data_IF_663601140555
#
_entry.id   IF_663601140555
#
_cell.length_a   1.000
_cell.length_b   1.000
_cell.length_c   1.000
_cell.angle_alpha   90.00
_cell.angle_beta   90.00
_cell.angle_gamma   90.00
#
_symmetry.space_group_name_H-M   'P 1'
#
loop_
_entity.id
_entity.type
_entity.pdbx_description
1 polymer ?
#
# COMPACT_ATOMS: atom_id res chain seq x y z
N UNK A 1 -11.68 2.14 -56.90
CA UNK A 1 -10.27 1.77 -56.24
C UNK A 1 -10.77 2.62 -54.39
N UNK A 2 -11.09 1.74 -53.55
CA UNK A 2 -11.85 2.88 -52.20
C UNK A 2 -10.61 2.54 -51.35
N UNK A 3 -9.71 3.87 -51.41
CA UNK A 3 -8.54 4.06 -50.03
C UNK A 3 -9.52 3.93 -49.02
N UNK A 4 -9.32 2.71 -48.16
CA UNK A 4 -9.93 2.41 -46.95
C UNK A 4 -8.82 2.86 -46.13
N UNK A 5 -8.55 4.76 -45.26
CA UNK A 5 -7.90 4.74 -44.37
C UNK A 5 -8.34 4.55 -43.17
N UNK A 6 -7.47 3.54 -42.82
CA UNK A 6 -7.68 2.95 -41.30
C UNK A 6 -6.88 4.04 -40.52
N UNK A 7 -7.86 5.19 -39.47
CA UNK A 7 -7.73 5.68 -38.84
C UNK A 7 -7.11 4.99 -38.02
N UNK A 8 -6.24 4.74 -37.71
CA UNK A 8 -5.14 4.50 -36.15
C UNK A 8 -6.13 5.46 -35.08
N UNK A 9 -7.15 4.93 -34.54
CA UNK A 9 -7.37 5.25 -33.21
C UNK A 9 -6.31 5.27 -32.67
N UNK A 10 -6.01 6.40 -31.76
CA UNK A 10 -5.28 6.13 -30.46
C UNK A 10 -5.57 5.70 -29.62
N UNK A 11 -5.02 4.81 -29.05
CA UNK A 11 -5.52 4.03 -28.01
C UNK A 11 -6.50 4.41 -26.92
N UNK A 12 -7.39 4.42 -26.79
CA UNK A 12 -8.46 4.95 -25.51
C UNK A 12 -7.61 4.38 -24.44
N UNK A 13 -7.20 5.05 -23.21
CA UNK A 13 -7.03 4.43 -22.17
C UNK A 13 -8.61 3.66 -22.04
N UNK A 14 -7.67 2.26 -21.38
CA UNK A 14 -8.93 1.72 -20.71
C UNK A 14 -9.42 2.08 -19.63
N UNK A 15 -10.33 2.47 -19.80
CA UNK A 15 -11.81 3.15 -18.02
C UNK A 15 -11.69 2.12 -17.18
N UNK A 16 -11.34 0.84 -17.55
CA UNK A 16 -11.38 -0.32 -16.17
C UNK A 16 -10.30 -0.40 -14.86
N UNK A 17 -9.10 0.17 -15.40
CA UNK A 17 -8.20 0.65 -14.96
C UNK A 17 -8.24 1.40 -13.42
N UNK A 18 -8.97 2.38 -13.68
CA UNK A 18 -9.71 3.67 -12.92
C UNK A 18 -10.72 3.08 -12.02
N UNK A 19 -10.22 2.12 -10.60
CA UNK A 19 -11.05 1.57 -9.96
C UNK A 19 -11.45 2.73 -8.56
N UNK A 20 -12.37 1.68 -8.16
CA UNK A 20 -12.98 2.59 -6.97
C UNK A 20 -11.46 3.37 -5.66
N UNK A 21 -10.65 2.19 -5.72
CA UNK A 21 -9.43 2.79 -5.05
C UNK A 21 -8.40 3.34 -5.19
N UNK A 22 -8.01 2.90 -6.15
CA UNK A 22 -6.88 2.58 -7.29
C UNK A 22 -7.02 2.79 -8.75
N UNK A 23 -5.44 2.85 -8.89
CA UNK A 23 -5.50 2.84 -10.68
C UNK A 23 -4.99 1.22 -10.84
N UNK A 24 -5.11 0.11 -11.46
CA UNK A 24 -4.93 -1.26 -11.52
C UNK A 24 -5.07 -1.94 -12.51
N UNK A 25 -3.77 -2.44 -13.64
CA UNK A 25 -4.04 -3.16 -14.75
C UNK A 25 -3.17 -4.10 -14.57
N UNK A 26 -3.44 -4.61 -15.80
CA UNK A 26 -2.01 -5.60 -16.62
C UNK A 26 -1.15 -4.86 -17.16
N UNK A 27 -0.05 -4.92 -16.94
CA UNK A 27 1.18 -4.40 -16.97
C UNK A 27 1.49 -3.99 -18.62
N UNK A 28 1.56 -5.36 -19.72
CA UNK A 28 1.57 -5.20 -21.01
C UNK A 28 0.51 -4.99 -21.75
N UNK A 29 -0.81 -4.74 -21.14
CA UNK A 29 -2.06 -4.39 -22.04
C UNK A 29 -2.30 -2.83 -21.88
N UNK A 30 -2.43 -2.51 -20.19
CA UNK A 30 -3.21 -1.50 -19.81
C UNK A 30 -2.14 -0.20 -19.94
N UNK A 31 -0.85 -0.69 -19.37
CA UNK A 31 -0.16 0.46 -18.93
C UNK A 31 1.18 0.70 -20.05
N UNK A 32 0.78 0.89 -21.55
CA UNK A 32 2.35 1.32 -22.20
C UNK A 32 2.39 2.54 -21.75
N UNK A 33 3.83 3.02 -22.15
CA UNK A 33 4.41 4.19 -21.91
C UNK A 33 3.54 5.84 -22.04
N UNK A 34 2.80 5.50 -23.16
CA UNK A 34 2.27 7.28 -23.60
C UNK A 34 0.85 7.05 -22.61
N UNK A 35 0.23 6.20 -21.72
CA UNK A 35 -0.55 6.06 -21.23
C UNK A 35 -0.43 6.24 -19.79
N UNK A 36 1.16 5.81 -19.11
CA UNK A 36 1.39 5.79 -17.64
C UNK A 36 2.00 7.42 -17.99
N UNK A 37 2.31 8.20 -18.59
CA UNK A 37 3.02 9.34 -18.64
C UNK A 37 1.32 10.46 -18.78
N UNK A 38 0.36 9.86 -18.89
CA UNK A 38 -0.70 10.71 -18.99
C UNK A 38 -1.33 10.52 -18.24
N UNK A 39 -1.25 9.48 -17.05
CA UNK A 39 -1.88 9.37 -15.58
C UNK A 39 -1.14 10.09 -14.98
N UNK A 40 0.73 10.63 -14.80
CA UNK A 40 1.44 11.54 -14.48
C UNK A 40 0.83 12.33 -14.52
N UNK A 41 0.74 13.29 -16.10
CA UNK A 41 0.18 14.42 -16.18
C UNK A 41 -1.06 14.65 -15.44
N UNK A 42 -2.12 13.66 -15.47
CA UNK A 42 -3.84 13.93 -15.25
C UNK A 42 -3.23 14.18 -13.40
N UNK A 43 -2.21 13.49 -12.81
CA UNK A 43 -2.29 13.23 -11.31
C UNK A 43 -1.14 15.02 -11.27
N UNK A 44 -0.39 15.23 -11.88
CA UNK A 44 0.46 16.51 -11.66
C UNK A 44 -0.28 17.84 -11.06
N UNK A 45 -1.62 17.58 -12.61
CA UNK A 45 -2.84 18.39 -13.03
C UNK A 45 -3.28 18.70 -11.68
N UNK A 46 -3.78 17.42 -10.57
CA UNK A 46 -4.46 17.42 -9.77
C UNK A 46 -4.10 17.89 -8.79
N UNK A 47 -2.78 17.91 -8.22
CA UNK A 47 -1.93 18.21 -7.13
C UNK A 47 -1.91 19.69 -7.29
N UNK A 48 -1.56 20.16 -8.59
CA UNK A 48 -1.52 21.61 -8.98
C UNK A 48 -2.97 22.15 -8.64
N UNK A 49 -3.74 21.63 -8.78
CA UNK A 49 -5.00 22.74 -8.69
C UNK A 49 -5.34 22.34 -7.56
N UNK A 50 -5.22 21.89 -6.91
CA UNK A 50 -5.44 21.67 -5.41
C UNK A 50 -4.46 22.23 -4.80
N UNK A 51 -3.28 23.11 -5.41
CA UNK A 51 -2.88 23.93 -4.63
C UNK A 51 -0.96 23.36 -4.49
N UNK A 52 -0.88 22.50 -4.64
CA UNK A 52 0.57 21.32 -4.17
C UNK A 52 1.29 21.91 -5.33
N UNK A 53 2.69 21.62 -5.23
CA UNK A 53 3.43 21.85 -5.84
C UNK A 53 4.55 20.48 -6.00
N UNK A 54 4.22 19.80 -4.81
CA UNK A 54 5.53 18.60 -4.86
C UNK A 54 5.05 17.79 -4.58
N UNK A 55 5.43 16.13 -5.05
CA UNK A 55 4.98 14.95 -4.59
C UNK A 55 5.97 13.91 -4.56
N UNK A 56 6.11 12.84 -3.38
CA UNK A 56 6.73 11.86 -3.49
C UNK A 56 6.47 10.92 -4.34
N UNK A 57 7.67 10.26 -4.57
CA UNK A 57 7.05 8.69 -5.79
C UNK A 57 8.01 7.71 -5.50
N UNK A 58 7.38 6.39 -5.02
CA UNK A 58 8.07 5.65 -4.90
C UNK A 58 7.24 4.20 -5.67
N UNK A 59 7.55 2.98 -5.11
CA UNK A 59 7.47 1.65 -5.49
C UNK A 59 7.29 0.29 -4.98
N UNK A 60 6.72 -0.79 -5.06
CA UNK A 60 7.31 -2.23 -4.79
C UNK A 60 8.55 -2.52 -5.59
N UNK A 61 8.92 -3.88 -5.31
CA UNK A 61 9.79 -4.48 -6.23
C UNK A 61 9.47 -5.53 -7.34
N UNK A 62 8.46 -4.93 -7.96
CA UNK A 62 8.38 -5.51 -9.49
C UNK A 62 9.06 -5.30 -10.24
N UNK A 63 9.21 -6.10 -11.77
CA UNK A 63 9.87 -5.97 -12.17
C UNK A 63 9.62 -4.92 -12.86
N UNK A 64 8.72 -4.59 -13.73
CA UNK A 64 8.00 -3.37 -14.42
C UNK A 64 8.03 -1.65 -13.65
N UNK A 65 7.79 -1.79 -12.34
CA UNK A 65 7.91 -0.86 -11.17
C UNK A 65 8.91 0.59 -11.43
N UNK A 66 10.38 -0.35 -11.97
CA UNK A 66 11.08 1.14 -11.83
C UNK A 66 10.73 2.11 -13.00
N UNK A 67 10.53 1.47 -14.18
CA UNK A 67 9.99 2.03 -15.50
C UNK A 67 8.45 3.02 -15.80
N UNK A 68 7.59 2.00 -14.82
CA UNK A 68 6.46 3.00 -14.24
C UNK A 68 6.68 3.94 -13.74
N UNK A 69 7.92 4.60 -12.48
CA UNK A 69 8.20 5.52 -11.94
C UNK A 69 8.49 6.41 -12.58
N UNK A 70 9.41 5.98 -13.82
CA UNK A 70 9.90 7.15 -14.97
C UNK A 70 9.28 7.45 -15.95
N UNK A 71 8.68 7.12 -15.93
CA UNK A 71 6.96 7.33 -17.30
C UNK A 71 6.41 8.22 -16.24
N UNK A 72 5.39 8.02 -15.12
CA UNK A 72 4.87 8.61 -14.13
C UNK A 72 4.97 9.60 -14.27
N UNK A 73 6.62 9.78 -13.10
CA UNK A 73 7.17 11.20 -12.90
C UNK A 73 7.30 12.27 -13.85
N UNK A 74 8.13 11.67 -15.28
CA UNK A 74 8.20 12.66 -16.65
C UNK A 74 7.01 13.13 -17.35
N UNK A 75 5.74 12.68 -16.38
CA UNK A 75 3.90 13.30 -16.78
C UNK A 75 3.94 14.29 -16.12
N UNK A 76 4.14 13.98 -15.02
CA UNK A 76 3.88 14.81 -13.42
C UNK A 76 4.90 16.42 -13.61
N UNK A 77 5.94 16.08 -14.26
CA UNK A 77 7.12 16.93 -14.08
C UNK A 77 6.91 17.89 -15.34
N UNK A 78 6.06 17.87 -16.32
CA UNK A 78 5.72 18.32 -17.46
C UNK A 78 4.05 19.63 -16.79
N UNK A 79 3.82 19.07 -15.44
CA UNK A 79 3.06 19.79 -15.07
C UNK A 79 3.02 21.22 -14.10
N UNK A 80 4.63 21.31 -14.48
CA UNK A 80 4.61 22.22 -13.53
C UNK A 80 5.04 21.74 -11.65
N UNK A 81 5.22 20.30 -11.29
CA UNK A 81 5.24 19.74 -9.97
C UNK A 81 6.36 19.02 -9.73
N UNK A 82 6.89 19.30 -8.62
CA UNK A 82 8.39 18.85 -8.60
C UNK A 82 8.20 17.58 -8.09
N UNK A 83 9.37 16.80 -8.04
CA UNK A 83 8.90 14.89 -7.45
C UNK A 83 10.34 14.69 -6.38
N UNK A 84 9.64 13.97 -5.41
CA UNK A 84 10.73 13.61 -4.45
C UNK A 84 10.57 12.07 -4.80
N UNK A 85 11.90 11.94 -5.55
CA UNK A 85 12.28 9.82 -5.96
C UNK A 85 12.51 9.32 -4.51
N UNK A 86 11.83 8.12 -3.87
CA UNK A 86 12.33 7.48 -3.24
C UNK A 86 12.95 6.47 -3.55
N UNK A 87 12.62 6.02 -4.69
CA UNK A 87 12.63 4.73 -4.68
C UNK A 87 12.29 3.38 -4.68
N UNK A 88 12.48 2.13 -4.46
CA UNK A 88 11.87 1.06 -4.32
C UNK A 88 11.96 0.90 -2.75
N UNK A 89 10.75 0.52 -1.96
CA UNK A 89 10.44 0.77 -1.04
C UNK A 89 8.63 0.03 -0.42
N UNK A 90 8.64 -0.23 0.67
CA UNK A 90 6.69 -0.51 1.14
C UNK A 90 6.33 0.47 1.32
N UNK A 91 5.21 0.33 0.70
CA UNK A 91 4.00 1.42 1.03
C UNK A 91 3.65 2.30 2.34
N UNK A 92 4.18 1.38 3.37
CA UNK A 92 4.02 2.53 4.71
C UNK A 92 4.77 3.48 4.47
N UNK A 93 6.20 3.52 3.68
CA UNK A 93 7.20 4.59 4.21
C UNK A 93 7.13 5.62 2.88
N UNK A 94 6.36 5.20 1.73
CA UNK A 94 5.55 5.99 1.37
C UNK A 94 4.67 6.96 1.57
N UNK A 95 3.57 6.69 2.65
CA UNK A 95 2.85 6.63 3.31
C UNK A 95 3.74 8.10 4.37
N UNK A 96 4.62 7.74 4.75
CA UNK A 96 5.11 7.97 6.39
C UNK A 96 5.82 9.74 5.36
N UNK A 97 6.15 9.60 4.13
CA UNK A 97 6.85 10.96 3.46
C UNK A 97 5.87 11.77 3.20
N UNK A 98 4.71 11.97 3.56
CA UNK A 98 3.85 13.14 3.26
C UNK A 98 3.82 14.04 4.60
N UNK A 99 4.14 12.93 5.28
CA UNK A 99 4.31 13.52 7.04
C UNK A 99 5.54 14.33 7.39
N UNK A 100 6.47 13.26 7.02
CA UNK A 100 7.94 13.34 6.87
C UNK A 100 8.48 14.60 6.38
N UNK A 101 8.66 14.28 5.10
CA UNK A 101 9.06 15.89 4.31
C UNK A 101 7.83 16.71 4.09
N UNK A 102 6.61 17.01 4.37
CA UNK A 102 5.92 17.88 4.31
C UNK A 102 5.30 17.51 2.68
N UNK A 103 5.48 16.44 1.60
CA UNK A 103 4.85 17.21 0.13
C UNK A 103 3.14 16.74 0.28
N UNK A 104 2.60 17.22 -0.96
CA UNK A 104 1.26 17.59 -0.73
C UNK A 104 1.16 16.45 -1.27
N UNK A 105 1.54 15.93 -1.97
CA UNK A 105 1.04 14.56 -2.82
C UNK A 105 1.99 13.31 -2.84
N UNK A 106 1.76 11.68 -2.71
CA UNK A 106 2.23 10.65 -3.01
C UNK A 106 1.63 9.62 -3.89
N UNK A 107 2.34 9.21 -4.42
CA UNK A 107 2.07 7.89 -5.09
C UNK A 107 3.05 6.51 -4.88
N UNK A 108 2.71 5.13 -5.09
CA UNK A 108 3.09 4.35 -4.50
C UNK A 108 3.13 3.37 -6.02
N UNK A 109 3.91 3.08 -6.53
CA UNK A 109 3.56 2.31 -8.15
C UNK A 109 3.34 0.66 -7.13
N UNK A 110 2.08 -0.17 -7.41
CA UNK A 110 2.40 -1.29 -6.55
C UNK A 110 0.97 -1.91 -7.43
N UNK A 111 1.64 -3.48 -7.15
CA UNK A 111 0.41 -4.07 -7.32
C UNK A 111 -0.34 -5.12 -6.45
N UNK A 112 0.22 -4.98 -5.09
CA UNK A 112 0.05 -5.37 -3.84
C UNK A 112 0.07 -6.76 -3.96
N UNK A 113 -0.61 -7.45 -3.64
CA UNK A 113 -1.12 -8.83 -3.49
C UNK A 113 -1.54 -9.29 -5.25
N UNK A 114 -1.80 -8.79 -6.31
CA UNK A 114 -2.01 -9.02 -7.31
C UNK A 114 -0.94 -10.03 -8.43
N UNK A 115 -1.01 -11.00 -8.54
CA UNK A 115 -0.10 -11.59 -9.44
C UNK A 115 0.75 -10.79 -10.44
N UNK A 116 2.45 -11.45 -10.79
CA UNK A 116 3.56 -10.30 -11.32
C UNK A 116 3.17 -9.33 -12.14
N UNK A 117 2.39 -10.15 -13.23
CA UNK A 117 2.23 -9.49 -14.52
C UNK A 117 1.47 -7.71 -14.19
N UNK A 118 0.82 -8.01 -13.44
CA UNK A 118 -0.04 -6.62 -12.67
C UNK A 118 1.00 -5.33 -11.91
N UNK A 119 0.67 -4.27 -12.29
CA UNK A 119 0.89 -2.97 -11.08
C UNK A 119 0.23 -1.93 -11.63
N UNK A 120 0.38 -0.91 -10.14
CA UNK A 120 -1.13 -0.07 -9.93
C UNK A 120 -0.35 1.00 -9.27
N UNK A 121 -1.66 2.09 -9.20
CA UNK A 121 -0.83 3.39 -9.10
C UNK A 121 -1.73 3.68 -7.62
N UNK A 122 -0.85 3.70 -6.32
CA UNK A 122 -1.61 4.02 -4.94
C UNK A 122 -1.58 5.63 -5.28
N UNK A 123 -2.71 6.47 -4.92
CA UNK A 123 -2.72 7.71 -4.84
C UNK A 123 -2.79 8.71 -3.33
N UNK A 124 -2.13 9.29 -3.14
CA UNK A 124 -2.43 10.47 -2.11
C UNK A 124 -2.62 11.89 -2.43
N UNK A 125 -3.36 12.66 -1.58
CA UNK A 125 -3.24 13.84 -1.67
C UNK A 125 -3.79 14.59 -0.52
N UNK A 126 -2.69 15.49 -0.18
CA UNK A 126 -2.95 15.64 1.30
C UNK A 126 -3.65 15.55 2.50
N UNK A 127 -2.46 14.48 2.61
CA UNK A 127 -1.93 12.65 3.71
C UNK A 127 -3.57 12.54 3.66
N UNK A 128 -4.30 12.31 2.33
CA UNK A 128 -5.85 11.18 2.15
C UNK A 128 -5.15 10.62 1.02
N UNK A 129 -5.98 9.42 1.00
CA UNK A 129 -5.63 8.59 -0.45
C UNK A 129 -6.86 8.98 -1.46
N UNK A 130 -6.58 9.10 -2.26
CA UNK A 130 -7.29 9.16 -3.75
C UNK A 130 -8.13 8.28 -4.46
N UNK A 131 -9.84 8.92 -4.28
CA UNK A 131 -10.36 7.04 -4.61
C UNK A 131 -11.88 7.85 -4.96
N UNK A 132 -12.59 6.76 -6.11
CA UNK A 132 -13.58 7.17 -6.05
C UNK A 132 -13.52 8.32 -6.72
N UNK A 133 -14.62 9.27 -6.72
CA UNK A 133 -14.68 10.41 -7.45
C UNK A 133 -13.50 10.89 -7.68
N UNK A 134 -12.60 10.89 -7.14
CA UNK A 134 -11.06 12.02 -7.91
C UNK A 134 -10.38 10.88 -8.77
N UNK A 135 -10.63 9.51 -8.87
CA UNK A 135 -9.56 8.60 -9.28
C UNK A 135 -10.66 8.73 -10.65
N UNK A 136 -11.69 8.86 -10.95
CA UNK A 136 -12.84 9.91 -11.79
C UNK A 136 -12.19 11.43 -12.22
N UNK A 137 -12.38 11.63 -11.26
CA UNK A 137 -11.47 13.27 -12.23
C UNK A 137 -10.11 13.43 -12.77
N UNK A 138 -9.23 11.97 -12.64
CA UNK A 138 -8.42 11.51 -13.90
C UNK A 138 -8.74 11.09 -14.63
N UNK A 139 -9.26 10.34 -14.60
CA UNK A 139 -9.93 9.29 -16.11
C UNK A 139 -10.15 10.82 -16.82
N UNK A 140 -11.33 11.90 -16.28
CA UNK A 140 -11.73 12.55 -17.09
C UNK A 140 -10.76 13.78 -17.79
N UNK A 141 -9.58 14.16 -16.45
CA UNK A 141 -8.55 15.18 -17.39
C UNK A 141 -8.03 14.26 -18.63
N UNK A 142 -7.49 12.90 -18.47
CA UNK A 142 -7.33 11.99 -19.52
C UNK A 142 -8.39 12.60 -20.70
N UNK A 143 -9.19 12.22 -20.74
CA UNK A 143 -10.06 11.69 -21.66
C UNK A 143 -10.13 13.14 -22.55
N UNK A 144 -10.29 14.32 -21.91
CA UNK A 144 -10.24 15.65 -22.14
C UNK A 144 -9.33 16.03 -22.64
N UNK A 145 -7.84 15.67 -22.52
CA UNK A 145 -6.76 16.29 -22.43
C UNK A 145 -6.46 17.55 -21.81
N UNK A 146 -7.28 17.47 -20.25
CA UNK A 146 -7.16 19.13 -19.82
C UNK A 146 -6.02 18.94 -18.70
N UNK A 147 -4.66 19.36 -19.23
CA UNK A 147 -3.33 18.97 -18.36
C UNK A 147 -2.62 20.78 -18.35
N UNK A 148 -2.62 21.03 -16.91
CA UNK A 148 -2.12 21.87 -16.51
C UNK A 148 -0.36 21.74 -17.17
N UNK A 149 0.44 22.68 -17.62
CA UNK A 149 1.56 22.87 -18.23
C UNK A 149 2.61 23.70 -17.27
N UNK A 150 3.68 23.55 -17.08
CA UNK A 150 4.86 23.95 -16.47
C UNK A 150 6.14 23.12 -16.45
N UNK A 151 7.23 23.83 -16.11
CA UNK A 151 8.59 22.73 -15.70
C UNK A 151 8.73 22.67 -14.23
N UNK A 152 8.55 21.60 -13.65
CA UNK A 152 8.75 20.62 -12.57
C UNK A 152 9.93 20.18 -12.85
N UNK A 153 10.56 20.09 -11.35
CA UNK A 153 12.33 19.41 -11.08
C UNK A 153 11.87 17.99 -10.14
N UNK A 154 13.22 16.74 -10.19
CA UNK A 154 13.39 15.81 -9.74
C UNK A 154 14.43 15.84 -8.50
N UNK A 155 14.19 15.53 -7.38
CA UNK A 155 15.42 15.26 -5.89
C UNK A 155 15.12 13.72 -5.89
N UNK A 156 16.33 13.16 -5.43
CA UNK A 156 15.95 11.93 -4.68
C UNK A 156 16.43 11.79 -3.65
N UNK A 157 15.92 10.98 -2.63
CA UNK A 157 15.65 11.37 -1.15
C UNK A 157 15.99 9.64 -0.56
N UNK A 158 16.32 9.37 0.37
CA UNK A 158 16.48 8.44 1.19
C UNK A 158 15.61 8.18 2.43
N UNK A 159 14.89 8.10 2.72
CA UNK A 159 13.90 8.33 3.71
C UNK A 159 13.75 7.08 4.36
N UNK A 160 14.05 5.47 4.06
CA UNK A 160 14.18 4.50 5.11
C UNK A 160 14.63 4.65 6.46
N UNK A 161 16.00 5.21 6.58
CA UNK A 161 17.13 5.39 7.64
C UNK A 161 15.73 6.30 8.99
N UNK A 162 14.95 7.08 8.37
CA UNK A 162 14.37 8.23 8.94
C UNK A 162 12.72 7.34 9.85
N UNK A 163 11.93 6.55 8.69
CA UNK A 163 11.09 5.64 9.00
C UNK A 163 11.55 4.53 10.35
N UNK A 164 12.94 3.84 9.83
CA UNK A 164 13.15 2.66 10.64
C UNK A 164 13.27 3.24 12.23
N UNK A 165 13.73 4.93 12.53
CA UNK A 165 14.35 5.43 13.44
C UNK A 165 13.17 5.63 14.43
N UNK A 166 11.78 6.55 13.20
CA UNK A 166 10.73 6.55 13.67
C UNK A 166 10.39 5.55 14.13
N UNK A 167 10.03 4.00 13.68
CA UNK A 167 9.68 2.91 14.81
C UNK A 167 9.98 2.51 15.77
N UNK A 168 11.53 2.59 15.64
CA UNK A 168 12.76 2.18 16.90
C UNK A 168 12.20 3.91 18.01
N UNK A 169 11.82 4.87 18.22
CA UNK A 169 11.64 5.35 19.10
C UNK A 169 10.33 5.32 19.88
N UNK A 170 9.58 4.47 18.97
CA UNK A 170 7.90 4.72 19.50
C UNK A 170 7.50 2.98 19.39
N UNK A 171 8.08 2.28 19.13
CA UNK A 171 7.97 0.97 19.70
C UNK A 171 9.43 0.22 20.93
N UNK A 172 8.18 -0.43 21.63
CA UNK A 172 9.27 -1.05 22.84
C UNK A 172 9.01 -2.70 23.12
N UNK A 173 9.57 -3.36 22.63
CA UNK A 173 9.52 -4.55 23.30
C UNK A 173 10.00 -4.93 24.71
N UNK A 174 8.76 -5.18 25.24
CA UNK A 174 9.47 -5.53 27.00
C UNK A 174 9.60 -7.13 26.80
N UNK A 175 9.47 -7.49 26.44
CA UNK A 175 9.78 -8.77 26.61
C UNK A 175 10.61 -9.84 25.25
N UNK A 176 11.68 -10.28 25.38
CA UNK A 176 12.25 -10.96 24.34
C UNK A 176 11.27 -11.85 23.70
N UNK A 177 11.51 -11.94 22.08
CA UNK A 177 10.14 -12.59 21.51
C UNK A 177 11.22 -13.29 20.55
N UNK A 178 10.73 -14.36 19.87
CA UNK A 178 10.78 -14.89 18.85
C UNK A 178 10.31 -15.20 17.97
N UNK A 179 10.09 -14.62 16.31
CA UNK A 179 9.56 -14.57 15.54
C UNK A 179 10.15 -15.17 14.41
N UNK A 180 8.82 -15.93 13.46
CA UNK A 180 8.88 -16.22 12.39
C UNK A 180 8.74 -14.72 11.02
N UNK A 181 9.70 -14.35 10.20
CA UNK A 181 9.21 -13.49 9.40
C UNK A 181 8.87 -14.01 7.83
N UNK A 182 7.83 -14.05 7.44
CA UNK A 182 7.94 -14.52 6.06
C UNK A 182 7.28 -12.98 5.09
N UNK A 183 8.43 -12.84 4.35
CA UNK A 183 8.83 -11.75 3.17
C UNK A 183 7.84 -11.78 1.95
N UNK A 184 7.84 -13.01 1.49
CA UNK A 184 7.55 -13.58 0.36
C UNK A 184 8.18 -13.20 -0.59
N UNK A 185 9.52 -12.61 -0.53
CA UNK A 185 10.83 -12.21 -1.58
C UNK A 185 10.37 -10.65 -1.79
N UNK A 186 9.05 -9.77 -1.26
CA UNK A 186 8.45 -8.81 -1.53
C UNK A 186 9.12 -7.47 -0.62
N UNK A 187 8.41 -6.60 -1.11
CA UNK A 187 8.62 -5.05 -0.34
C UNK A 187 9.42 -5.14 1.14
N UNK A 188 8.47 -6.12 2.20
CA UNK A 188 8.83 -6.44 3.10
C UNK A 188 10.38 -6.46 3.79
N UNK A 189 10.44 -7.53 2.74
CA UNK A 189 12.56 -7.60 2.79
C UNK A 189 13.43 -6.65 2.90
N UNK A 190 12.90 -5.20 1.97
CA UNK A 190 13.63 -4.41 2.00
C UNK A 190 14.18 -3.66 3.61
N UNK A 191 13.22 -3.72 4.39
CA UNK A 191 13.53 -2.84 5.98
C UNK A 191 12.80 -4.00 6.53
N UNK A 192 11.98 -4.70 6.41
CA UNK A 192 11.31 -5.41 7.99
C UNK A 192 12.52 -5.84 8.74
N UNK A 193 13.62 -6.81 8.44
CA UNK A 193 14.15 -7.94 8.89
C UNK A 193 14.97 -6.54 9.96
N UNK A 194 15.50 -5.52 9.30
CA UNK A 194 16.48 -5.06 10.42
C UNK A 194 15.74 -4.22 11.06
N UNK A 195 14.86 -3.41 10.61
CA UNK A 195 13.29 -2.60 11.67
C UNK A 195 13.55 -3.76 13.24
N UNK A 196 13.08 -4.87 13.14
CA UNK A 196 12.53 -5.96 13.94
C UNK A 196 13.60 -6.50 14.77
N UNK A 197 14.74 -6.50 14.13
CA UNK A 197 16.35 -7.05 14.52
C UNK A 197 16.24 -5.86 15.57
N UNK A 198 16.60 -4.56 15.14
CA UNK A 198 16.57 -2.90 15.55
C UNK A 198 16.23 -2.93 16.99
N UNK A 199 15.09 -3.60 17.30
CA UNK A 199 13.98 -3.96 18.32
C UNK A 199 14.08 -4.81 19.55
N UNK A 200 14.82 -5.66 19.05
CA UNK A 200 16.06 -6.54 19.65
C UNK A 200 14.63 -8.28 19.90
N UNK A 201 14.42 -8.33 18.29
CA UNK A 201 13.80 -9.52 18.18
C UNK A 201 14.45 -10.44 17.80
N UNK A 202 14.53 -11.93 18.28
CA UNK A 202 15.35 -13.20 17.55
C UNK A 202 14.70 -13.17 16.59
N UNK A 203 15.08 -13.36 15.14
CA UNK A 203 14.44 -13.08 14.11
C UNK A 203 15.00 -14.38 13.11
N UNK A 204 13.81 -15.13 12.58
CA UNK A 204 13.68 -16.10 11.79
C UNK A 204 13.24 -16.05 10.48
N UNK A 205 14.26 -15.69 9.49
CA UNK A 205 13.95 -15.32 8.23
C UNK A 205 13.22 -15.80 6.93
N UNK A 206 11.84 -16.03 6.36
CA UNK A 206 12.04 -16.69 5.53
C UNK A 206 11.54 -16.29 4.30
N UNK A 207 12.15 -15.84 3.25
CA UNK A 207 11.92 -15.15 2.05
C UNK A 207 12.39 -13.60 1.82
N UNK A 208 13.01 -13.26 2.66
CA UNK A 208 13.71 -11.87 3.02
C UNK A 208 14.90 -11.16 2.25
N UNK A 209 15.12 -12.06 1.05
CA UNK A 209 15.62 -11.75 -0.34
C UNK A 209 15.02 -11.01 -1.23
N UNK A 210 14.71 -9.55 -1.70
CA UNK A 210 13.70 -8.79 -2.47
C UNK A 210 13.69 -9.61 -4.00
N UNK A 211 12.67 -10.15 -4.49
CA UNK A 211 12.59 -10.79 -5.76
C UNK A 211 11.49 -10.60 -6.78
N UNK A 212 11.76 -9.31 -7.07
CA UNK A 212 10.00 -8.99 -8.06
C UNK A 212 9.53 -10.12 -9.07
N UNK A 213 9.91 -11.11 -9.11
CA UNK A 213 9.39 -12.51 -9.45
C UNK A 213 8.66 -13.33 -8.64
N UNK A 214 8.65 -13.29 -7.67
CA UNK A 214 8.15 -14.00 -5.95
C UNK A 214 8.21 -15.39 -6.38
N UNK A 215 9.58 -15.86 -6.63
CA UNK A 215 9.91 -17.64 -6.74
C UNK A 215 9.65 -18.63 -5.77
N UNK A 216 8.81 -17.95 -4.54
CA UNK A 216 8.52 -19.40 -3.62
C UNK A 216 7.35 -19.56 -3.09
N UNK A 217 6.54 -18.34 -3.44
CA UNK A 217 5.23 -18.39 -3.06
C UNK A 217 4.39 -16.57 -3.41
N UNK A 218 3.29 -17.06 -3.79
CA UNK A 218 2.53 -15.60 -4.29
C UNK A 218 2.34 -14.72 -2.27
N UNK A 219 2.54 -13.21 -2.49
CA UNK A 219 2.83 -12.52 -1.66
C UNK A 219 1.52 -12.02 -0.94
N UNK A 220 0.36 -12.85 -0.70
CA UNK A 220 -0.86 -12.76 -0.38
C UNK A 220 -1.25 -13.67 0.75
N UNK A 221 -1.06 -13.02 2.24
CA UNK A 221 -1.06 -13.57 3.44
C UNK A 221 -2.66 -13.82 3.63
N UNK A 222 -3.55 -13.96 2.99
CA UNK A 222 -4.99 -13.74 3.12
C UNK A 222 -5.43 -14.62 2.33
N UNK A 223 -4.55 -15.45 1.92
CA UNK A 223 -4.48 -17.04 1.23
C UNK A 223 -3.52 -18.25 2.08
N UNK A 224 -4.54 -18.92 2.96
CA UNK A 224 -3.66 -20.06 3.42
C UNK A 224 -2.25 -20.94 3.21
N UNK A 225 -2.53 -21.31 1.55
CA UNK A 225 -1.66 -22.12 0.95
C UNK A 225 -0.49 -20.89 0.73
N UNK A 226 -0.22 -19.83 0.79
CA UNK A 226 0.92 -18.57 0.67
C UNK A 226 1.37 -18.80 2.53
N UNK A 227 0.70 -19.89 3.20
CA UNK A 227 1.42 -19.56 4.45
C UNK A 227 2.20 -20.73 5.49
N UNK A 228 2.21 -21.82 4.32
CA UNK A 228 2.41 -22.94 4.36
C UNK A 228 3.45 -23.34 4.79
N UNK A 229 4.92 -22.63 4.78
CA UNK A 229 6.07 -22.68 5.07
C UNK A 229 6.17 -21.93 6.68
N UNK A 230 5.70 -20.83 6.43
CA UNK A 230 5.13 -20.27 7.52
C UNK A 230 4.77 -21.21 8.61
N UNK A 231 3.51 -21.95 8.46
CA UNK A 231 3.06 -22.33 9.13
C UNK A 231 3.88 -23.68 9.94
N UNK A 232 4.40 -24.37 8.94
CA UNK A 232 5.64 -25.47 9.03
C UNK A 232 6.45 -24.98 10.28
N UNK A 233 7.05 -23.69 9.67
CA UNK A 233 8.10 -23.54 11.09
C UNK A 233 7.48 -23.26 12.03
N UNK A 234 6.57 -22.67 12.72
CA UNK A 234 5.92 -22.29 13.40
C UNK A 234 5.21 -23.47 14.59
N UNK A 235 5.00 -24.57 13.54
CA UNK A 235 4.92 -25.80 14.08
C UNK A 235 6.01 -26.53 14.61
N UNK A 236 7.08 -25.88 14.47
CA UNK A 236 8.74 -26.40 15.51
C UNK A 236 8.27 -26.20 17.10
N UNK A 237 7.10 -25.61 17.43
CA UNK A 237 7.62 -24.90 19.05
C UNK A 237 8.02 -23.82 19.33
N UNK A 238 9.43 -23.10 18.51
CA UNK A 238 10.58 -22.33 19.01
C UNK A 238 10.52 -21.12 19.07
N UNK A 239 8.95 -20.89 18.10
CA UNK A 239 8.51 -19.18 17.91
C UNK A 239 7.19 -18.96 18.75
N UNK A 240 7.35 -17.55 19.44
CA UNK A 240 6.20 -17.21 19.71
C UNK A 240 5.15 -16.76 18.39
N UNK A 241 5.38 -16.00 17.69
CA UNK A 241 4.53 -15.45 16.41
C UNK A 241 5.36 -15.29 15.12
N UNK A 242 4.49 -15.84 14.10
CA UNK A 242 4.48 -15.89 12.66
C UNK A 242 4.12 -14.85 11.87
N UNK A 243 5.03 -13.76 11.33
CA UNK A 243 4.19 -12.40 10.59
C UNK A 243 4.83 -13.04 9.06
N UNK A 244 3.24 -12.37 8.03
CA UNK A 244 3.76 -12.55 6.67
C UNK A 244 2.95 -11.64 6.10
N UNK A 245 3.95 -11.14 5.15
CA UNK A 245 3.62 -9.46 4.45
C UNK A 245 3.06 -9.67 3.23
N UNK A 246 2.48 -8.87 2.72
CA UNK A 246 1.82 -8.88 1.40
C UNK A 246 3.07 -8.12 0.72
N UNK A 247 2.69 -8.13 -0.91
CA UNK A 247 3.42 -7.30 -1.72
C UNK A 247 4.49 -6.50 -2.11
N UNK A 248 3.67 -5.25 -0.83
CA UNK A 248 4.09 -3.79 -0.83
C UNK A 248 3.54 -3.61 0.82
N UNK A 249 3.86 -4.59 1.66
CA UNK A 249 3.78 -4.88 2.86
C UNK A 249 2.72 -3.58 3.58
N UNK A 250 1.64 -3.22 3.08
CA UNK A 250 0.60 -2.96 4.00
C UNK A 250 -0.48 -3.65 4.81
N UNK A 251 0.20 -5.24 4.50
CA UNK A 251 -0.58 -5.79 4.86
C UNK A 251 0.22 -7.13 6.00
N UNK A 252 -0.37 -7.24 6.99
CA UNK A 252 -0.16 -8.57 7.60
C UNK A 252 -0.82 -9.53 8.00
N UNK A 253 -0.38 -10.66 7.76
CA UNK A 253 -0.75 -12.27 8.04
C UNK A 253 -0.40 -12.38 9.87
N UNK A 254 -0.59 -13.19 10.53
CA UNK A 254 -0.32 -13.54 11.70
C UNK A 254 -0.73 -14.79 12.21
N UNK A 255 0.46 -15.43 12.49
CA UNK A 255 0.46 -17.56 12.67
C UNK A 255 0.78 -17.29 13.95
N UNK A 256 -0.02 -18.04 15.05
CA UNK A 256 0.01 -18.39 16.28
C UNK A 256 1.47 -19.54 16.56
N UNK A 257 1.99 -19.63 18.15
CA UNK A 257 2.69 -20.29 18.51
C UNK A 257 2.57 -22.01 18.63
N UNK A 258 0.90 -22.09 17.81
CA UNK A 258 0.84 -23.55 17.48
C UNK A 258 0.48 -23.83 16.15
N UNK A 259 1.16 -23.04 15.31
CA UNK A 259 0.97 -22.81 13.87
C UNK A 259 -0.68 -22.42 13.16
N UNK A 260 -1.60 -21.57 14.09
CA UNK A 260 -2.80 -21.51 13.60
C UNK A 260 -2.77 -19.97 13.24
N UNK A 261 -3.77 -19.81 12.09
CA UNK A 261 -3.74 -18.36 11.67
C UNK A 261 -4.77 -17.68 12.32
N UNK A 262 -4.51 -16.30 12.63
CA UNK A 262 -4.94 -15.43 13.29
C UNK A 262 -5.73 -14.77 11.98
N UNK A 263 -6.75 -14.77 12.14
CA UNK A 263 -7.68 -13.86 10.81
C UNK A 263 -7.87 -12.65 11.09
N UNK A 264 -7.97 -11.23 10.74
CA UNK A 264 -7.99 -10.00 10.93
C UNK A 264 -8.94 -9.65 11.77
N UNK A 265 -10.17 -10.25 11.82
CA UNK A 265 -11.33 -10.32 13.08
C UNK A 265 -10.42 -10.34 14.82
N UNK A 266 -9.90 -11.54 14.25
CA UNK A 266 -9.34 -12.49 15.09
C UNK A 266 -8.25 -11.38 16.27
N UNK A 267 -7.49 -11.05 14.96
CA UNK A 267 -6.08 -10.26 15.61
C UNK A 267 -6.41 -8.82 15.59
N UNK A 268 -8.00 -7.85 15.22
CA UNK A 268 -8.16 -7.05 15.86
C UNK A 268 -8.48 -7.18 17.06
N UNK A 269 -9.49 -8.28 17.75
CA UNK A 269 -9.91 -8.52 18.89
C UNK A 269 -8.75 -8.84 20.27
N UNK A 270 -7.67 -9.23 19.39
CA UNK A 270 -6.25 -9.47 20.43
C UNK A 270 -6.18 -7.86 21.28
N UNK A 271 -6.40 -6.82 20.45
CA UNK A 271 -6.15 -5.19 20.27
C UNK A 271 -7.07 -4.52 21.29
N UNK A 272 -8.33 -4.79 21.35
CA UNK A 272 -9.37 -4.28 21.96
C UNK A 272 -8.76 -3.68 23.58
N UNK A 273 -8.78 -4.60 24.14
CA UNK A 273 -8.56 -4.47 25.42
C UNK A 273 -7.49 -3.11 26.02
N UNK A 274 -6.69 -3.20 24.86
CA UNK A 274 -5.55 -1.75 25.35
C UNK A 274 -6.15 -0.45 24.00
N UNK A 275 -7.33 -0.83 23.43
CA UNK A 275 -8.11 0.04 22.51
C UNK A 275 -8.56 1.13 23.12
N UNK A 276 -9.68 0.13 23.28
CA UNK A 276 -11.01 0.35 24.36
C UNK A 276 -10.85 0.64 25.68
N UNK A 277 -11.32 2.17 26.01
CA UNK A 277 -10.61 2.84 27.37
C UNK A 277 -11.81 2.84 27.94
N UNK A 278 -12.72 4.23 27.14
CA UNK A 278 -13.79 4.78 27.47
C UNK A 278 -15.08 4.60 26.27
N UNK A 279 -15.66 3.90 25.57
CA UNK A 279 -16.59 3.62 24.25
C UNK A 279 -15.99 4.60 23.31
N UNK A 280 -14.79 3.75 22.72
CA UNK A 280 -14.25 4.33 21.29
C UNK A 280 -15.14 3.31 20.57
N UNK A 281 -14.65 4.27 18.72
CA UNK A 281 -15.90 3.55 18.20
C UNK A 281 -14.41 2.48 17.23
N UNK A 282 -14.80 1.40 17.43
CA UNK A 282 -14.32 0.40 16.51
C UNK A 282 -14.64 0.16 15.12
N UNK A 283 -14.16 0.74 14.28
CA UNK A 283 -14.49 0.33 12.20
C UNK A 283 -14.10 -0.84 12.34
N UNK A 284 -14.88 -1.73 11.66
CA UNK A 284 -14.64 -2.77 10.77
C UNK A 284 -15.35 -3.08 9.49
N UNK A 285 -15.05 -4.00 8.52
CA UNK A 285 -15.30 -3.90 7.45
C UNK A 285 -16.65 -5.29 7.68
N UNK A 286 -17.12 -5.51 6.56
CA UNK A 286 -18.23 -6.26 6.56
C UNK A 286 -18.20 -7.97 6.32
N UNK A 287 -16.71 -8.09 6.25
CA UNK A 287 -16.14 -9.26 6.31
C UNK A 287 -15.74 -10.29 7.31
N UNK A 288 -15.68 -9.14 8.55
CA UNK A 288 -15.46 -10.12 9.85
C UNK A 288 -16.68 -10.66 10.60
N UNK A 289 -16.13 -11.85 11.23
CA UNK A 289 -17.39 -12.29 12.27
C UNK A 289 -18.33 -11.49 12.90
N UNK A 290 -19.20 -12.21 13.30
CA UNK A 290 -20.10 -11.34 14.53
C UNK A 290 -18.93 -12.02 15.63
N UNK A 291 -18.27 -12.61 16.36
CA UNK A 291 -17.35 -12.47 17.35
C UNK A 291 -16.88 -11.19 18.07
N UNK A 292 -15.85 -10.20 16.60
CA UNK A 292 -15.16 -9.27 16.95
C UNK A 292 -16.77 -8.33 17.41
N UNK A 293 -17.45 -8.35 16.90
CA UNK A 293 -18.83 -6.88 17.44
C UNK A 293 -19.01 -7.45 18.56
N UNK A 294 -19.43 -8.87 19.05
CA UNK A 294 -19.67 -9.51 20.56
C UNK A 294 -17.99 -8.92 21.25
N UNK A 295 -17.17 -8.91 20.91
CA UNK A 295 -15.94 -8.67 21.82
C UNK A 295 -15.72 -6.91 21.73
N UNK A 296 -16.00 -6.22 20.68
CA UNK A 296 -16.36 -4.83 21.06
C UNK A 296 -17.18 -4.42 21.92
N UNK A 297 -18.56 -4.71 21.65
CA UNK A 297 -19.37 -4.62 23.17
C UNK A 297 -19.40 -5.29 24.43
N UNK A 298 -18.02 -6.38 24.25
CA UNK A 298 -17.95 -6.51 25.94
C UNK A 298 -16.44 -5.94 26.72
N UNK A 299 -15.79 -5.09 25.71
CA UNK A 299 -14.90 -3.99 26.42
C UNK A 299 -15.35 -3.09 26.39
N UNK A 300 -17.06 -2.57 26.19
CA UNK A 300 -17.66 -1.18 26.42
C UNK A 300 -17.36 -0.31 25.00
N UNK A 301 -16.77 -0.87 23.84
CA UNK A 301 -17.21 -0.36 22.60
C UNK A 301 -17.63 0.01 21.64
N UNK A 302 -18.11 0.92 20.98
CA UNK A 302 -19.05 1.30 19.85
C UNK A 302 -19.01 0.35 18.58
N UNK A 303 -19.19 -0.84 18.05
CA UNK A 303 -18.78 -1.45 17.47
C UNK A 303 -19.77 -0.92 15.93
N UNK A 304 -18.95 0.25 14.47
CA UNK A 304 -19.26 0.26 13.59
C UNK A 304 -18.45 -0.27 12.20
N UNK A 305 -19.43 -1.30 11.57
CA UNK A 305 -19.47 -2.02 10.10
C UNK A 305 -19.50 -0.82 9.29
N UNK A 306 -18.73 -0.66 8.66
CA UNK A 306 -18.67 -0.56 7.43
C UNK A 306 -18.42 -1.15 5.82
N UNK A 307 -18.32 -0.39 5.02
CA UNK A 307 -18.48 -0.88 3.50
C UNK A 307 -16.25 -1.36 3.61
N UNK A 308 -16.38 -2.72 2.37
CA UNK A 308 -15.00 -2.99 2.42
C UNK A 308 -13.99 -1.94 1.41
N UNK A 309 -13.29 -1.76 1.70
CA UNK A 309 -12.24 -0.94 0.90
C UNK A 309 -11.25 -0.06 1.94
N UNK A 310 -9.98 -0.45 2.14
CA UNK A 310 -8.92 0.48 2.50
C UNK A 310 -8.81 1.89 2.46
N UNK A 311 -9.28 2.32 1.49
CA UNK A 311 -9.89 4.15 1.54
C UNK A 311 -11.31 4.46 1.77
N UNK A 312 -12.17 3.96 1.66
CA UNK A 312 -13.54 4.26 2.36
C UNK A 312 -13.28 3.92 4.09
N UNK A 313 -12.98 2.95 4.19
CA UNK A 313 -12.17 2.45 5.68
C UNK A 313 -11.34 3.96 6.39
N UNK A 314 -10.58 4.17 5.73
CA UNK A 314 -9.78 5.32 6.18
C UNK A 314 -10.14 6.54 6.31
N UNK A 315 -11.06 6.50 5.13
CA UNK A 315 -11.93 8.62 5.23
C UNK A 315 -13.11 8.07 6.20
N UNK A 316 -13.43 7.29 6.62
CA UNK A 316 -14.61 6.97 7.86
C UNK A 316 -14.19 7.44 9.13
N UNK A 317 -12.55 6.56 9.38
CA UNK A 317 -11.72 6.59 10.13
C UNK A 317 -11.80 8.43 10.84
N UNK A 318 -11.12 8.86 9.72
CA UNK A 318 -10.94 10.09 10.09
C UNK A 318 -12.37 10.58 10.11
N UNK A 319 -13.40 10.97 9.78
CA UNK A 319 -14.84 11.09 9.48
C UNK A 319 -14.91 11.90 10.88
N UNK A 320 -14.99 10.13 11.82
CA UNK A 320 -15.35 9.74 13.01
C UNK A 320 -14.31 10.14 14.36
N UNK A 321 -13.11 10.50 13.66
CA UNK A 321 -12.11 10.38 14.60
C UNK A 321 -11.52 8.66 15.43
N UNK A 322 -11.94 8.10 14.45
CA UNK A 322 -11.76 6.59 14.70
C UNK A 322 -10.36 6.27 15.53
N UNK A 323 -9.59 6.17 16.13
CA UNK A 323 -8.14 5.67 16.15
C UNK A 323 -7.97 4.29 15.36
N UNK A 324 -8.82 3.55 15.23
CA UNK A 324 -8.61 1.62 15.34
C UNK A 324 -9.78 1.36 14.73
N UNK A 325 -9.42 0.45 13.22
CA UNK A 325 -10.68 0.02 12.48
C UNK A 325 -9.41 -1.02 11.25
N UNK A 326 -10.60 -1.97 10.72
CA UNK A 326 -9.67 -2.63 9.81
C UNK A 326 -10.94 -3.18 8.98
#
# INVERSE_FOLDING_TARGET
MFSIKIRLTMSLINPYIFREYDIRGKVSEDFPEHVVTKLGKAFGTFVKRAGGLEIAISGDIRLTTPELINQFKAGVITTGVDVVNLGILPTPVNYFSMFHLGVFGAVQITGSHNPPEFNGFKLSLNRKPVFGEDIQTLYKLIDKKDFDEGEGTEARYKILNEYNSMIKEKITIEKPMKVVMDCGNAAAAINAPEVFTSLGVELKELFCEPDGTFPNHHPDPTVEENLIDLITEMKTGKYDVGLAFDGDADRVGVVDEKGEVLWADQLMSIFLPEIIKDGETILFDVKCSQALEDMINRYNGKPLMWKTGHSLIKQKMVELECKFGG
#
